data_IF_238459753808
#
_entry.id   IF_238459753808
#
_cell.length_a   1.000
_cell.length_b   1.000
_cell.length_c   1.000
_cell.angle_alpha   90.00
_cell.angle_beta   90.00
_cell.angle_gamma   90.00
#
_symmetry.space_group_name_H-M   'P 1'
#
loop_
_entity.id
_entity.type
_entity.pdbx_description
1 polymer ?
#
# COMPACT_ATOMS: atom_id res chain seq x y z
N UNK A 1 -7.25 1.08 11.41
CA UNK A 1 -8.21 0.03 10.80
C UNK A 1 -8.10 0.40 9.06
N UNK A 2 -8.80 -0.20 8.10
CA UNK A 2 -8.71 0.32 6.89
C UNK A 2 -9.85 -0.06 6.11
N UNK A 3 -10.26 1.08 5.39
CA UNK A 3 -11.39 1.51 4.59
C UNK A 3 -11.12 1.92 2.73
N UNK A 4 -12.43 1.62 2.67
CA UNK A 4 -12.38 1.93 0.87
C UNK A 4 -13.37 2.73 0.47
N UNK A 5 -13.12 3.97 0.13
CA UNK A 5 -13.67 4.85 -0.49
C UNK A 5 -13.96 5.25 -1.89
N UNK A 6 -15.18 5.15 -2.41
CA UNK A 6 -15.66 4.95 -3.96
C UNK A 6 -16.43 6.86 -4.06
N UNK A 7 -16.46 7.36 -5.43
CA UNK A 7 -17.34 8.77 -4.88
C UNK A 7 -17.19 8.95 -6.63
N UNK A 8 -17.77 9.44 -7.24
CA UNK A 8 -17.77 10.44 -8.21
C UNK A 8 -17.28 12.35 -8.07
N UNK A 9 -16.87 12.05 -9.24
CA UNK A 9 -16.18 13.49 -8.41
C UNK A 9 -16.97 14.74 -8.88
N UNK A 10 -17.16 15.94 -8.69
CA UNK A 10 -18.03 17.57 -8.52
C UNK A 10 -17.39 18.17 -9.18
N UNK A 11 -16.08 18.20 -9.79
CA UNK A 11 -15.52 19.45 -9.93
C UNK A 11 -14.76 20.77 -9.40
N UNK A 12 -15.51 20.63 -7.85
CA UNK A 12 -15.32 21.86 -6.44
C UNK A 12 -14.86 21.53 -5.47
N UNK A 13 -15.31 21.86 -4.84
CA UNK A 13 -14.88 20.98 -3.41
C UNK A 13 -15.45 19.86 -2.60
N UNK A 14 -15.17 18.28 -2.42
CA UNK A 14 -16.13 17.32 -1.86
C UNK A 14 -14.91 16.97 -0.68
N UNK A 15 -16.20 16.62 0.00
CA UNK A 15 -16.26 15.78 1.16
C UNK A 15 -16.47 14.16 0.58
N UNK A 16 -15.36 13.13 1.19
CA UNK A 16 -15.40 11.99 1.10
C UNK A 16 -15.44 11.48 2.54
N UNK A 17 -16.62 11.16 3.26
CA UNK A 17 -17.10 10.62 4.75
C UNK A 17 -17.39 9.55 4.73
N UNK A 18 -18.04 8.45 5.79
CA UNK A 18 -18.27 7.36 5.84
C UNK A 18 -17.30 6.04 6.49
N UNK A 19 -16.22 6.97 6.72
CA UNK A 19 -14.91 5.32 7.12
C UNK A 19 -15.20 5.07 8.47
N UNK A 20 -15.64 5.99 9.39
CA UNK A 20 -16.01 5.90 10.90
C UNK A 20 -14.63 6.03 11.51
N UNK A 21 -13.41 6.76 10.78
CA UNK A 21 -12.76 6.91 11.21
C UNK A 21 -11.64 8.19 10.81
N UNK A 22 -10.66 9.10 10.81
CA UNK A 22 -9.92 9.95 10.06
C UNK A 22 -8.49 9.31 9.56
N UNK A 23 -8.49 8.99 8.26
CA UNK A 23 -7.76 8.39 7.56
C UNK A 23 -6.27 9.27 8.04
N UNK A 24 -5.55 8.34 8.23
CA UNK A 24 -3.87 9.09 8.43
C UNK A 24 -2.91 8.66 7.16
N UNK A 25 -3.43 7.94 6.04
CA UNK A 25 -2.80 7.32 4.75
C UNK A 25 -4.07 7.17 4.00
N UNK A 26 -3.57 7.71 2.53
CA UNK A 26 -4.88 7.84 1.80
C UNK A 26 -3.98 7.47 0.38
N UNK A 27 -4.41 5.99 -0.17
CA UNK A 27 -4.45 5.94 -1.32
C UNK A 27 -5.18 6.16 -2.44
N UNK A 28 -5.04 6.71 -3.39
CA UNK A 28 -6.36 7.45 -4.04
C UNK A 28 -5.79 7.19 -5.41
N UNK A 29 -6.94 6.70 -6.33
CA UNK A 29 -6.80 6.63 -8.23
C UNK A 29 -7.74 7.54 -8.79
N UNK A 30 -8.16 7.36 -10.05
CA UNK A 30 -9.03 7.59 -10.65
C UNK A 30 -9.39 6.20 -11.64
N UNK A 31 -10.44 5.94 -11.49
CA UNK A 31 -10.75 4.92 -12.40
C UNK A 31 -11.10 5.08 -13.83
N UNK A 32 -12.13 5.80 -13.95
CA UNK A 32 -12.80 6.19 -15.45
C UNK A 32 -12.02 6.96 -16.60
N UNK A 33 -10.57 7.07 -15.94
CA UNK A 33 -9.49 7.34 -16.89
C UNK A 33 -7.73 7.71 -16.51
N UNK A 34 -7.11 7.64 -17.08
CA UNK A 34 -5.54 8.10 -17.42
C UNK A 34 -5.35 9.03 -16.17
N UNK A 35 -5.09 8.52 -14.61
CA UNK A 35 -4.50 9.42 -14.12
C UNK A 35 -3.70 8.84 -13.07
N UNK A 36 -2.04 9.26 -12.08
CA UNK A 36 -1.37 9.05 -11.22
C UNK A 36 -2.08 8.80 -9.92
N UNK A 37 -1.50 7.68 -9.47
CA UNK A 37 -1.60 7.28 -8.07
C UNK A 37 -1.36 8.31 -7.09
N UNK A 38 -2.71 8.86 -6.19
CA UNK A 38 -2.21 9.78 -5.27
C UNK A 38 -1.90 9.33 -3.54
N UNK A 39 -0.20 9.41 -2.99
CA UNK A 39 -0.59 8.99 -1.72
C UNK A 39 -0.40 10.24 -0.75
N UNK A 40 -1.39 10.25 0.53
CA UNK A 40 -1.45 11.48 1.30
C UNK A 40 -1.16 10.98 2.66
N UNK A 41 -0.42 11.67 3.48
CA UNK A 41 -1.04 10.88 5.02
C UNK A 41 -0.65 12.04 5.93
N UNK A 42 -1.15 12.09 7.11
CA UNK A 42 -1.58 12.79 8.34
C UNK A 42 -0.45 13.92 8.32
N UNK A 43 0.63 12.92 8.76
CA UNK A 43 2.34 13.17 8.95
C UNK A 43 2.81 14.25 8.11
N UNK A 44 3.01 14.30 6.91
CA UNK A 44 3.33 14.81 5.94
C UNK A 44 2.20 16.25 6.02
N UNK A 45 0.73 16.26 6.02
CA UNK A 45 -0.25 17.19 6.27
C UNK A 45 -0.80 17.11 5.08
N UNK A 46 -2.11 17.89 4.60
CA UNK A 46 -2.76 18.30 3.61
C UNK A 46 -1.99 18.75 2.26
N UNK A 47 -2.37 18.37 1.32
CA UNK A 47 -1.89 19.20 -0.49
C UNK A 47 -0.75 18.28 -0.55
N UNK A 48 0.33 17.69 0.48
CA UNK A 48 1.39 16.61 0.00
C UNK A 48 0.92 15.72 -0.60
N UNK A 49 1.29 15.40 -1.73
CA UNK A 49 1.39 13.69 -2.67
C UNK A 49 2.73 13.64 -3.14
N UNK A 50 2.33 11.97 -3.04
CA UNK A 50 3.36 11.79 -3.59
C UNK A 50 2.60 10.47 -5.15
N UNK A 51 3.37 9.71 -5.88
CA UNK A 51 3.03 9.09 -6.78
C UNK A 51 3.60 7.91 -6.75
N UNK A 52 2.61 6.53 -6.40
CA UNK A 52 3.16 5.76 -6.58
C UNK A 52 3.76 4.68 -7.88
N UNK A 53 3.50 5.28 -8.69
CA UNK A 53 4.00 5.03 -9.97
C UNK A 53 4.56 5.50 -11.32
N UNK A 54 5.08 7.06 -9.94
CA UNK A 54 6.90 7.75 -10.94
C UNK A 54 7.69 7.78 -9.41
N UNK A 55 9.07 8.12 -10.09
CA UNK A 55 10.21 8.63 -8.73
C UNK A 55 9.88 9.97 -8.73
N UNK A 56 8.93 10.67 -8.77
CA UNK A 56 9.16 11.74 -8.99
C UNK A 56 8.73 12.11 -7.16
N UNK A 57 9.60 13.51 -7.00
CA UNK A 57 9.68 13.94 -5.47
C UNK A 57 7.88 14.06 -5.65
N UNK A 58 8.46 14.46 -3.66
CA UNK A 58 7.00 14.97 -3.52
C UNK A 58 6.17 16.38 -3.72
N UNK A 59 4.75 16.60 -4.25
CA UNK A 59 4.32 18.06 -4.79
C UNK A 59 3.26 18.49 -4.06
N UNK A 60 3.19 19.66 -3.88
CA UNK A 60 2.23 19.97 -3.45
C UNK A 60 1.20 20.64 -4.38
N UNK A 61 -0.61 19.86 -4.22
CA UNK A 61 -1.34 20.41 -4.78
C UNK A 61 -2.67 21.07 -3.65
N UNK A 62 -2.68 22.35 -3.69
CA UNK A 62 -3.53 22.86 -2.99
C UNK A 62 -5.35 22.45 -3.34
N UNK A 63 -5.13 21.97 -4.51
CA UNK A 63 -6.72 21.67 -5.19
C UNK A 63 -6.74 20.73 -5.23
N UNK A 64 -5.69 19.01 -4.84
CA UNK A 64 -5.87 18.32 -4.53
C UNK A 64 -6.64 18.00 -3.16
N UNK A 65 -6.11 16.48 -1.74
CA UNK A 65 -6.55 16.47 -0.77
C UNK A 65 -6.13 17.99 0.29
N UNK A 66 -7.21 18.50 0.90
CA UNK A 66 -7.21 19.62 0.85
C UNK A 66 -7.49 20.02 2.89
N UNK A 67 -7.86 18.77 3.00
CA UNK A 67 -8.23 18.08 4.63
C UNK A 67 -8.07 16.84 4.75
N UNK A 68 -7.79 16.41 6.06
CA UNK A 68 -8.02 15.09 6.82
C UNK A 68 -8.89 15.49 7.74
N UNK A 69 -10.26 14.60 8.03
CA UNK A 69 -11.41 15.25 8.97
C UNK A 69 -11.88 14.09 9.78
N UNK A 70 -12.55 13.87 10.30
CA UNK A 70 -12.87 12.94 11.57
C UNK A 70 -13.38 11.49 11.50
N UNK A 71 -13.81 11.95 9.74
CA UNK A 71 -14.33 10.25 9.29
C UNK A 71 -14.45 10.54 7.60
N UNK A 72 -12.72 10.94 7.16
CA UNK A 72 -12.95 11.05 6.00
C UNK A 72 -12.20 12.16 5.18
N UNK A 73 -11.82 12.82 4.61
CA UNK A 73 -11.32 13.48 3.79
C UNK A 73 -11.44 14.62 2.90
N UNK A 74 -11.62 15.83 2.70
CA UNK A 74 -11.62 16.74 1.90
C UNK A 74 -11.02 17.02 0.39
N UNK A 75 -11.70 16.98 -0.62
CA UNK A 75 -10.76 17.40 -1.73
C UNK A 75 -11.27 18.86 -2.49
N UNK A 76 -10.21 19.36 -3.05
CA UNK A 76 -10.26 20.63 -3.92
C UNK A 76 -10.93 19.82 -5.66
N UNK A 77 -10.45 20.59 -6.11
CA UNK A 77 -11.12 20.47 -7.96
C UNK A 77 -10.02 19.80 -8.51
N UNK A 78 -8.84 19.54 -8.12
CA UNK A 78 -8.05 19.28 -8.81
C UNK A 78 -8.72 17.69 -9.87
N UNK A 79 -8.20 17.42 -10.92
CA UNK A 79 -8.76 16.79 -12.33
C UNK A 79 -8.39 15.45 -11.95
N UNK A 80 -7.20 15.34 -11.29
CA UNK A 80 -6.58 14.06 -10.77
C UNK A 80 -7.37 13.38 -9.86
N UNK A 81 -8.77 14.49 -8.74
CA UNK A 81 -8.61 13.46 -7.73
C UNK A 81 -10.37 13.72 -7.61
N UNK A 82 -10.76 15.09 -8.41
CA UNK A 82 -12.27 15.06 -8.12
C UNK A 82 -12.58 16.11 -9.49
N UNK A 83 -12.61 15.33 -10.58
CA UNK A 83 -12.87 15.88 -11.75
C UNK A 83 -14.39 15.77 -11.86
N UNK A 84 -15.13 16.38 -12.52
CA UNK A 84 -16.94 16.26 -12.60
C UNK A 84 -17.10 15.12 -13.72
N UNK A 85 -17.64 13.96 -12.82
CA UNK A 85 -18.30 12.68 -13.85
C UNK A 85 -17.21 11.64 -13.54
N UNK A 86 -15.93 11.88 -13.40
CA UNK A 86 -15.11 10.82 -13.29
C UNK A 86 -15.27 9.94 -12.05
N UNK A 87 -14.98 8.56 -11.22
CA UNK A 87 -14.90 7.81 -10.97
C UNK A 87 -13.47 7.89 -10.20
N UNK A 88 -13.64 7.53 -8.81
CA UNK A 88 -12.51 7.63 -8.17
C UNK A 88 -12.57 6.11 -6.89
N UNK A 89 -11.33 6.03 -6.50
CA UNK A 89 -11.11 4.97 -5.05
C UNK A 89 -10.28 5.93 -4.45
N UNK A 90 -10.47 5.53 -3.00
CA UNK A 90 -9.46 5.58 -2.10
C UNK A 90 -9.07 4.15 -1.57
N UNK A 91 -7.92 3.75 -0.90
CA UNK A 91 -7.65 2.83 0.36
C UNK A 91 -7.37 3.86 1.43
N UNK A 92 -7.49 3.34 2.45
CA UNK A 92 -7.38 4.43 3.52
C UNK A 92 -7.00 3.14 4.41
N UNK A 93 -6.07 4.17 5.67
CA UNK A 93 -5.60 3.38 6.94
C UNK A 93 -5.86 4.57 7.98
N UNK A 94 -6.01 4.16 8.96
CA UNK A 94 -5.70 4.69 10.17
C UNK A 94 -4.14 4.35 11.31
N UNK A 95 -3.58 4.91 11.26
CA UNK A 95 -2.35 4.96 11.82
C UNK A 95 -2.71 5.45 13.61
N UNK A 96 -3.21 5.88 14.08
CA UNK A 96 -3.28 6.14 15.67
C UNK A 96 -3.42 7.84 15.62
N UNK A 97 -3.91 8.24 16.59
CA UNK A 97 -4.17 9.65 17.18
C UNK A 97 -3.14 10.30 17.06
N UNK A 98 -2.01 9.91 17.59
CA UNK A 98 -0.41 10.57 18.25
C UNK A 98 0.48 10.68 17.03
N UNK A 99 0.89 11.68 16.75
CA UNK A 99 2.18 11.66 15.87
C UNK A 99 3.67 11.72 17.05
N UNK A 100 4.32 11.62 16.72
CA UNK A 100 5.41 10.92 18.20
C UNK A 100 7.14 11.06 17.58
N UNK A 101 7.89 11.83 18.54
CA UNK A 101 9.38 11.33 18.11
C UNK A 101 9.57 10.08 18.34
N UNK A 102 10.56 8.96 17.58
CA UNK A 102 11.01 7.68 18.01
C UNK A 102 12.44 8.05 17.94
N UNK A 103 13.41 7.30 19.31
CA UNK A 103 14.77 7.60 19.33
C UNK A 103 14.79 5.79 19.42
N UNK A 104 14.06 5.20 19.17
CA UNK A 104 14.64 3.68 19.32
C UNK A 104 15.79 2.88 17.98
N UNK A 105 15.95 4.04 16.78
CA UNK A 105 16.59 3.69 16.01
C UNK A 105 18.09 4.35 15.99
N UNK A 106 19.12 4.32 15.29
CA UNK A 106 20.03 5.60 15.29
C UNK A 106 19.55 6.56 14.10
N UNK A 107 19.10 6.44 13.54
CA UNK A 107 18.09 7.70 13.15
C UNK A 107 16.55 8.23 13.82
N UNK A 108 16.87 9.41 14.34
CA UNK A 108 15.57 9.82 14.60
C UNK A 108 14.24 10.10 13.50
N UNK A 109 13.51 9.54 14.08
CA UNK A 109 12.15 9.32 13.40
C UNK A 109 10.89 10.31 14.09
N UNK A 110 10.20 10.69 12.97
CA UNK A 110 8.54 10.60 13.67
C UNK A 110 7.61 10.24 13.14
N UNK A 111 6.60 9.37 14.35
CA UNK A 111 6.22 8.21 14.02
C UNK A 111 4.27 8.41 14.08
N UNK A 112 3.42 8.15 13.83
CA UNK A 112 2.09 7.72 13.84
C UNK A 112 1.95 6.65 13.95
N UNK A 113 1.22 6.17 14.52
CA UNK A 113 1.30 4.36 14.75
C UNK A 113 0.18 3.77 15.23
N UNK A 114 -0.59 2.90 14.59
CA UNK A 114 -2.13 1.84 15.06
C UNK A 114 -1.03 0.87 15.69
N UNK A 115 -0.33 0.50 16.48
CA UNK A 115 0.50 -0.86 16.70
C UNK A 115 -0.80 -2.32 16.81
N UNK A 116 -2.07 -1.87 17.62
CA UNK A 116 -3.18 -2.96 17.41
C UNK A 116 -3.41 -3.07 16.14
N UNK A 117 -3.57 -2.13 15.02
CA UNK A 117 -4.09 -2.35 13.82
C UNK A 117 -2.49 -2.81 12.99
N UNK A 118 -1.92 -2.74 13.41
CA UNK A 118 -0.11 -3.06 12.72
C UNK A 118 -0.08 -2.19 11.54
N UNK A 119 -0.35 -0.95 11.58
CA UNK A 119 0.21 0.19 10.77
C UNK A 119 0.61 1.50 10.85
N UNK A 120 1.51 2.17 10.54
CA UNK A 120 2.63 2.96 10.58
C UNK A 120 2.87 3.97 9.84
N UNK A 121 3.03 5.12 10.13
CA UNK A 121 3.35 6.28 8.99
C UNK A 121 4.83 6.68 9.39
N UNK A 122 5.74 6.65 9.12
CA UNK A 122 7.02 6.74 9.64
C UNK A 122 7.72 8.31 8.43
N UNK A 123 8.44 9.02 9.26
CA UNK A 123 8.89 9.93 8.29
C UNK A 123 10.23 10.41 9.21
N UNK A 124 11.70 10.64 8.36
CA UNK A 124 12.78 10.66 9.02
C UNK A 124 14.05 11.37 7.37
N UNK A 125 14.67 11.82 8.08
CA UNK A 125 15.87 12.32 7.30
C UNK A 125 17.33 11.26 7.35
N UNK A 126 17.52 10.56 6.09
CA UNK A 126 18.54 9.68 6.33
C UNK A 126 20.06 10.23 6.48
N UNK A 127 21.03 9.60 6.93
CA UNK A 127 22.54 9.71 7.09
C UNK A 127 23.55 9.59 6.32
N UNK A 128 22.89 8.90 5.05
CA UNK A 128 23.88 7.97 4.39
C UNK A 128 24.84 6.94 4.90
N UNK A 129 24.43 6.47 6.17
CA UNK A 129 25.41 5.39 7.15
C UNK A 129 24.60 4.18 7.12
N UNK A 130 25.26 2.97 6.00
CA UNK A 130 24.68 1.97 5.78
C UNK A 130 24.73 0.99 7.43
N UNK A 131 23.43 0.47 7.33
CA UNK A 131 23.15 -0.50 8.59
C UNK A 131 22.37 0.72 9.30
N UNK A 132 21.94 1.99 9.13
CA UNK A 132 21.66 2.88 10.25
C UNK A 132 20.11 2.35 9.99
N UNK A 133 19.31 2.69 11.50
CA UNK A 133 18.33 2.00 11.84
C UNK A 133 16.70 3.04 11.74
N UNK A 134 15.38 2.57 11.82
CA UNK A 134 14.63 3.92 11.61
C UNK A 134 13.82 3.23 12.36
N UNK A 135 13.14 3.88 13.48
CA UNK A 135 11.81 3.51 14.65
C UNK A 135 10.82 3.62 13.60
N UNK A 136 10.20 2.18 13.96
CA UNK A 136 8.93 2.53 13.29
C UNK A 136 7.82 2.15 14.36
N UNK A 137 7.84 2.19 15.68
CA UNK A 137 6.71 1.67 16.89
C UNK A 137 5.55 1.00 17.22
N UNK A 138 5.79 0.14 16.00
CA UNK A 138 4.61 -0.97 16.12
C UNK A 138 4.21 -2.22 17.28
N UNK A 139 5.62 -2.16 17.79
CA UNK A 139 6.02 -3.18 18.74
C UNK A 139 6.35 -4.86 18.31
N UNK A 140 6.03 -4.99 16.91
CA UNK A 140 6.06 -6.30 16.13
C UNK A 140 7.01 -5.64 15.00
N UNK A 141 7.26 -6.79 14.44
CA UNK A 141 8.41 -6.64 13.28
C UNK A 141 6.92 -6.37 11.96
N UNK A 142 7.34 -5.33 11.18
CA UNK A 142 6.61 -5.16 9.73
C UNK A 142 6.83 -6.01 9.24
N UNK A 143 5.61 -6.54 8.30
CA UNK A 143 5.89 -7.71 7.09
C UNK A 143 6.25 -7.14 5.91
N UNK A 144 5.81 -6.03 5.54
CA UNK A 144 5.34 -4.88 4.61
C UNK A 144 6.13 -3.48 4.96
N UNK A 145 7.05 -3.10 4.12
CA UNK A 145 7.83 -1.54 4.53
C UNK A 145 7.79 -1.43 2.81
N UNK A 146 7.27 0.10 2.50
CA UNK A 146 7.29 0.96 1.55
C UNK A 146 7.84 2.19 1.95
N UNK A 147 9.06 2.46 1.30
CA UNK A 147 9.95 3.75 1.41
C UNK A 147 9.90 4.40 0.42
N UNK A 148 9.79 6.00 0.45
CA UNK A 148 10.31 6.82 -0.55
C UNK A 148 10.79 8.05 -0.25
N UNK A 149 11.32 8.75 -1.12
CA UNK A 149 12.70 9.71 -1.25
C UNK A 149 11.23 11.31 -1.52
N UNK A 150 11.55 12.03 -0.50
CA UNK A 150 10.34 13.15 -0.64
C UNK A 150 11.17 14.28 -1.39
N UNK A 151 12.29 14.69 -1.05
CA UNK A 151 13.01 15.91 -1.10
C UNK A 151 13.38 15.55 -2.40
N UNK A 152 13.51 14.40 -3.24
CA UNK A 152 14.52 14.26 -4.58
C UNK A 152 13.87 13.05 -5.53
N UNK A 153 14.09 13.17 -6.20
CA UNK A 153 13.41 12.03 -7.35
C UNK A 153 14.02 11.06 -6.76
N UNK A 154 14.00 9.60 -6.45
CA UNK A 154 14.27 8.40 -6.57
C UNK A 154 13.17 7.20 -6.54
N UNK A 155 13.29 6.15 -5.98
CA UNK A 155 12.33 5.20 -6.10
C UNK A 155 11.31 4.59 -5.35
N UNK A 156 10.83 3.47 -5.35
CA UNK A 156 9.78 3.28 -4.32
C UNK A 156 10.48 1.68 -3.72
N UNK A 157 11.24 1.99 -2.59
CA UNK A 157 12.15 0.67 -2.35
C UNK A 157 10.72 -0.33 -1.23
N UNK A 158 10.80 -1.41 -1.67
CA UNK A 158 9.55 -2.56 -1.32
C UNK A 158 9.85 -3.37 -0.31
N UNK A 159 10.18 -3.39 0.87
CA UNK A 159 10.72 -4.74 1.79
C UNK A 159 9.32 -5.60 1.94
N UNK A 160 9.51 -6.99 1.80
CA UNK A 160 8.18 -7.63 1.93
C UNK A 160 8.88 -9.00 2.74
N UNK A 161 8.27 -9.43 3.85
CA UNK A 161 8.99 -10.80 4.47
C UNK A 161 9.31 -12.20 4.20
N UNK A 162 8.64 -12.65 2.81
CA UNK A 162 8.93 -13.67 2.32
C UNK A 162 9.74 -13.32 1.19
N UNK A 163 10.50 -12.06 1.05
CA UNK A 163 11.73 -11.95 -0.02
C UNK A 163 12.84 -11.86 1.23
N UNK A 164 12.78 -11.99 2.75
CA UNK A 164 13.73 -11.60 3.39
C UNK A 164 14.21 -10.10 2.86
N UNK A 165 15.57 -9.33 3.83
CA UNK A 165 15.99 -8.41 3.86
C UNK A 165 17.08 -8.22 2.52
N UNK A 166 17.61 -9.41 1.96
CA UNK A 166 18.56 -8.91 1.08
C UNK A 166 18.06 -8.87 -0.38
N UNK A 167 16.41 -8.58 0.06
CA UNK A 167 16.15 -8.36 -1.67
C UNK A 167 14.85 -7.47 -1.10
N UNK A 168 14.57 -6.30 -2.53
CA UNK A 168 13.44 -5.75 -2.30
C UNK A 168 12.59 -5.59 -3.96
N UNK A 169 11.59 -5.02 -4.32
CA UNK A 169 11.21 -4.42 -5.23
C UNK A 169 11.07 -2.89 -5.06
N UNK A 170 10.62 -2.46 -6.82
CA UNK A 170 10.14 -1.24 -7.03
C UNK A 170 8.76 -0.99 -7.17
N UNK A 171 8.30 0.01 -6.34
CA UNK A 171 6.70 -0.06 -6.23
C UNK A 171 6.73 0.47 -7.84
N UNK A 172 6.93 1.62 -8.41
CA UNK A 172 6.77 2.27 -9.20
C UNK A 172 7.17 1.18 -10.94
N UNK A 173 7.82 -0.17 -10.55
CA UNK A 173 8.54 -0.90 -11.25
C UNK A 173 7.84 -2.27 -11.83
N UNK A 174 8.18 -2.42 -13.03
CA UNK A 174 7.38 -3.99 -12.81
C UNK A 174 8.85 -5.43 -13.17
N UNK A 175 10.11 -5.13 -12.87
CA UNK A 175 11.05 -5.83 -12.68
C UNK A 175 10.14 -6.64 -10.97
N UNK A 176 11.29 -8.15 -11.54
CA UNK A 176 11.06 -9.00 -10.50
C UNK A 176 11.58 -8.66 -9.27
N UNK A 177 11.64 -9.68 -8.18
CA UNK A 177 12.93 -9.64 -6.84
C UNK A 177 14.30 -9.18 -7.49
N UNK A 178 15.13 -8.37 -6.84
CA UNK A 178 16.50 -8.06 -7.26
C UNK A 178 17.15 -8.16 -5.58
N UNK A 179 18.59 -8.90 -5.95
CA UNK A 179 19.04 -8.80 -4.79
C UNK A 179 20.09 -7.41 -4.33
N UNK A 180 20.04 -7.14 -3.13
CA UNK A 180 21.12 -5.68 -3.20
C UNK A 180 20.62 -5.19 -1.63
N UNK A 181 21.67 -5.40 -0.93
CA UNK A 181 22.52 -4.63 0.48
C UNK A 181 21.98 -3.78 0.36
N UNK A 182 22.39 -2.83 -0.43
CA UNK A 182 22.19 -1.21 -0.12
C UNK A 182 20.63 -0.57 -0.06
N UNK A 183 19.55 -1.58 -0.14
CA UNK A 183 18.26 -1.47 0.24
C UNK A 183 17.95 -1.60 1.69
N UNK A 184 18.44 -2.65 2.38
CA UNK A 184 18.11 -3.43 3.57
C UNK A 184 18.46 -3.28 4.68
N UNK A 185 20.33 -3.60 3.97
CA UNK A 185 21.11 -3.76 4.71
C UNK A 185 21.53 -5.01 5.53
N UNK A 186 20.70 -5.81 4.51
CA UNK A 186 20.94 -7.39 4.76
C UNK A 186 20.22 -7.75 5.77
N UNK A 187 19.41 -6.91 6.73
CA UNK A 187 18.51 -6.81 8.17
C UNK A 187 17.36 -6.51 7.99
N UNK A 188 16.84 -7.59 8.59
CA UNK A 188 14.84 -7.91 8.79
C UNK A 188 14.65 -6.97 9.49
N UNK A 189 13.25 -6.48 9.63
CA UNK A 189 13.06 -5.26 10.88
C UNK A 189 13.22 -6.17 12.05
N UNK A 190 13.02 -5.62 13.10
CA UNK A 190 12.80 -6.16 14.46
C UNK A 190 11.37 -5.28 15.03
N UNK A 191 10.82 -5.72 16.09
CA UNK A 191 9.66 -5.36 16.92
C UNK A 191 9.52 -3.79 16.68
N UNK A 192 11.14 -2.73 17.12
CA UNK A 192 11.11 -1.65 16.73
C UNK A 192 11.41 -1.23 16.15
N UNK A 193 12.54 -1.59 15.23
CA UNK A 193 13.21 -0.50 14.00
C UNK A 193 12.93 -1.73 12.72
N UNK A 194 13.40 -1.03 11.43
CA UNK A 194 14.06 -1.22 10.55
C UNK A 194 15.43 -0.76 10.02
N UNK A 195 16.46 -2.07 8.80
CA UNK A 195 17.33 -1.47 8.64
C UNK A 195 17.26 -0.35 7.51
N UNK A 196 18.13 0.34 7.03
CA UNK A 196 17.94 1.00 5.73
C UNK A 196 19.83 0.55 5.71
N UNK A 197 20.26 0.81 3.84
CA UNK A 197 21.39 0.22 3.58
C UNK A 197 22.01 1.89 3.00
N UNK A 198 22.65 2.13 2.09
CA UNK A 198 23.23 2.95 1.29
C UNK A 198 22.43 3.90 -0.03
N UNK A 199 21.34 3.24 -0.32
CA UNK A 199 20.73 3.61 -1.33
C UNK A 199 20.26 5.01 -1.33
N UNK A 200 19.70 5.97 -2.37
CA UNK A 200 19.62 7.01 -2.54
C UNK A 200 17.71 7.08 -2.32
N UNK A 201 17.06 6.01 -2.56
CA UNK A 201 15.64 5.71 -2.43
C UNK A 201 15.23 5.59 -0.97
N UNK A 202 16.15 5.00 0.14
CA UNK A 202 16.16 5.14 1.26
C UNK A 202 16.99 5.76 2.20
N UNK A 203 18.29 6.45 2.34
CA UNK A 203 18.95 6.68 3.20
C UNK A 203 19.86 7.78 2.97
N UNK A 204 19.83 8.55 1.96
CA UNK A 204 20.47 9.85 1.75
C UNK A 204 20.50 10.85 2.30
N UNK A 205 21.32 11.79 2.42
CA UNK A 205 20.99 13.16 3.30
C UNK A 205 19.70 13.69 2.93
N UNK A 206 18.46 13.01 2.77
CA UNK A 206 17.51 13.50 2.28
C UNK A 206 16.11 13.13 3.18
N UNK A 207 14.86 13.53 3.08
CA UNK A 207 13.57 12.94 3.87
C UNK A 207 13.10 12.14 3.30
N UNK A 208 12.98 11.24 3.47
CA UNK A 208 11.73 9.98 3.65
C UNK A 208 10.58 9.80 4.44
N UNK A 209 9.31 9.23 3.84
CA UNK A 209 8.91 8.69 4.91
C UNK A 209 8.61 7.25 4.30
N UNK A 210 7.95 6.44 5.24
CA UNK A 210 8.00 4.87 5.10
C UNK A 210 6.60 4.85 5.73
N UNK A 211 5.71 3.26 4.76
CA UNK A 211 4.55 3.09 5.68
C UNK A 211 4.79 1.58 6.19
N UNK A 212 4.95 1.18 7.27
CA UNK A 212 5.29 -0.16 8.18
C UNK A 212 3.87 -0.66 7.94
N UNK A 213 3.59 -1.90 7.68
CA UNK A 213 2.52 -3.12 7.94
C UNK A 213 3.41 -3.98 8.51
N UNK A 214 2.19 -4.45 9.48
CA UNK A 214 2.81 -5.37 10.40
C UNK A 214 1.52 -6.48 10.63
N UNK A 215 1.39 -8.19 10.46
CA UNK A 215 0.40 -8.94 10.38
C UNK A 215 -0.28 -9.05 11.64
N UNK A 216 -1.76 -9.17 11.71
CA UNK A 216 -2.75 -8.67 12.62
C UNK A 216 -4.11 -9.95 12.32
N UNK A 217 -4.19 -11.11 13.56
CA UNK A 217 -4.34 -12.08 13.41
C UNK A 217 -6.05 -11.73 13.10
N UNK A 218 -6.78 -11.85 11.51
CA UNK A 218 -7.91 -11.89 11.74
C UNK A 218 -7.92 -10.13 10.87
N UNK A 219 -7.16 -9.62 10.87
CA UNK A 219 -7.25 -8.79 10.29
C UNK A 219 -6.34 -8.20 9.21
N UNK A 220 -5.02 -8.98 9.43
CA UNK A 220 -4.06 -8.37 7.99
C UNK A 220 -3.01 -9.62 7.81
N UNK A 221 -2.99 -9.84 6.56
CA UNK A 221 -2.25 -10.95 6.03
C UNK A 221 -1.17 -10.75 5.38
N UNK A 222 -0.05 -11.41 5.29
CA UNK A 222 1.52 -10.64 4.10
C UNK A 222 2.02 -12.60 4.01
N UNK A 223 2.42 -12.83 2.76
CA UNK A 223 2.66 -13.73 2.54
C UNK A 223 2.75 -14.14 1.07
N UNK A 224 2.96 -15.30 0.39
CA UNK A 224 3.46 -15.24 -0.58
C UNK A 224 2.59 -16.68 -1.42
N UNK A 225 2.57 -16.87 -2.58
CA UNK A 225 2.28 -18.28 -3.21
C UNK A 225 2.92 -18.42 -4.25
N UNK A 226 2.38 -19.49 -5.19
CA UNK A 226 2.50 -20.01 -6.47
C UNK A 226 1.80 -20.30 -7.00
N UNK A 227 2.06 -19.41 -8.40
CA UNK A 227 0.77 -19.54 -9.16
C UNK A 227 0.66 -20.99 -9.88
N UNK A 228 -0.66 -21.40 -10.42
CA UNK A 228 -0.64 -22.47 -11.09
C UNK A 228 -1.28 -22.52 -12.68
N UNK A 229 -1.11 -21.33 -13.26
CA UNK A 229 -1.94 -21.02 -14.67
C UNK A 229 -3.28 -21.69 -15.00
N UNK A 230 -4.26 -22.19 -14.03
CA UNK A 230 -5.36 -22.25 -14.25
C UNK A 230 -6.34 -21.29 -13.87
N UNK A 231 -7.83 -21.49 -14.49
CA UNK A 231 -8.90 -20.65 -13.82
C UNK A 231 -9.29 -21.02 -12.59
N UNK A 232 -8.88 -22.37 -12.09
CA UNK A 232 -8.82 -22.90 -10.81
C UNK A 232 -7.77 -22.64 -9.77
N UNK A 233 -7.42 -21.11 -9.43
CA UNK A 233 -6.24 -20.99 -9.32
C UNK A 233 -6.32 -21.47 -7.55
N UNK A 234 -4.81 -21.11 -7.27
CA UNK A 234 -4.12 -21.48 -6.07
C UNK A 234 -5.07 -20.80 -4.62
N UNK A 235 -5.73 -21.26 -3.99
CA UNK A 235 -6.72 -20.69 -2.88
C UNK A 235 -5.36 -20.32 -1.63
N UNK A 236 -5.45 -18.84 -1.50
CA UNK A 236 -4.42 -18.52 -0.77
C UNK A 236 -5.07 -17.94 0.40
N UNK A 237 -5.16 -18.42 1.24
CA UNK A 237 -5.75 -18.25 2.95
C UNK A 237 -4.79 -17.26 4.11
N UNK A 238 -5.99 -16.28 4.35
CA UNK A 238 -5.59 -15.35 5.12
C UNK A 238 -6.06 -15.20 6.42
N UNK A 239 -7.43 -15.78 7.00
CA UNK A 239 -8.12 -16.43 7.94
C UNK A 239 -9.03 -14.95 8.20
N UNK A 240 -9.57 -14.10 7.15
CA UNK A 240 -10.16 -13.74 6.97
C UNK A 240 -11.05 -13.25 5.75
N UNK A 241 -11.93 -12.45 5.33
CA UNK A 241 -12.31 -12.18 4.04
C UNK A 241 -11.83 -10.99 3.80
N UNK A 242 -11.20 -10.68 2.47
CA UNK A 242 -10.41 -9.41 2.35
C UNK A 242 -10.79 -8.92 1.64
N UNK A 243 -10.84 -7.33 2.40
CA UNK A 243 -11.66 -6.33 1.31
C UNK A 243 -10.67 -5.63 0.47
N UNK A 244 -9.38 -6.12 0.71
CA UNK A 244 -7.75 -5.44 0.07
C UNK A 244 -7.11 -6.32 -0.38
N UNK A 245 -6.47 -6.25 -1.84
CA UNK A 245 -5.38 -7.68 -1.60
C UNK A 245 -4.28 -6.85 -2.86
N UNK A 246 -2.94 -6.41 -2.30
CA UNK A 246 -2.37 -5.81 -3.01
C UNK A 246 -1.38 -7.45 -3.38
N UNK A 247 -1.12 -7.63 -4.99
CA UNK A 247 0.01 -8.57 -5.11
C UNK A 247 0.94 -8.29 -6.09
N UNK A 248 1.96 -8.95 -6.15
CA UNK A 248 3.41 -9.07 -7.11
C UNK A 248 4.04 -10.36 -7.61
N UNK A 249 4.05 -10.47 -8.61
CA UNK A 249 4.89 -11.42 -9.22
C UNK A 249 6.18 -10.91 -8.90
N UNK A 250 6.98 -11.95 -8.33
CA UNK A 250 8.30 -11.82 -7.29
C UNK A 250 9.66 -12.52 -8.55
N UNK A 251 9.02 -13.33 -9.29
CA UNK A 251 10.03 -13.91 -9.95
C UNK A 251 10.04 -13.91 -11.92
N UNK A 252 9.14 -13.48 -12.02
CA UNK A 252 8.95 -12.86 -13.46
C UNK A 252 8.77 -11.18 -13.87
N UNK A 253 9.87 -10.38 -14.68
CA UNK A 253 10.08 -9.33 -14.77
C UNK A 253 9.09 -8.95 -15.93
N UNK A 254 8.83 -7.68 -16.28
CA UNK A 254 8.15 -6.99 -16.84
C UNK A 254 6.47 -7.12 -16.57
N UNK A 255 6.07 -7.66 -15.40
CA UNK A 255 4.76 -7.97 -15.26
C UNK A 255 4.34 -6.40 -13.84
N UNK A 256 3.50 -6.15 -13.84
CA UNK A 256 2.33 -5.04 -13.00
C UNK A 256 2.01 -5.10 -11.62
N UNK A 257 2.16 -4.48 -10.51
CA UNK A 257 1.55 -4.92 -9.50
C UNK A 257 -0.24 -4.98 -9.56
N UNK A 258 -0.76 -5.49 -8.84
CA UNK A 258 -2.39 -5.76 -9.27
C UNK A 258 -3.11 -4.94 -7.49
N UNK A 259 -3.92 -4.55 -7.63
CA UNK A 259 -4.85 -4.02 -6.54
C UNK A 259 -6.61 -4.63 -6.87
N UNK A 260 -6.86 -5.85 -5.91
CA UNK A 260 -8.08 -6.02 -6.16
C UNK A 260 -8.67 -5.35 -4.64
N UNK A 261 -10.24 -5.07 -4.58
CA UNK A 261 -10.93 -4.98 -3.75
C UNK A 261 -12.12 -5.26 -3.53
N UNK A 262 -13.22 -5.30 -2.60
CA UNK A 262 -14.13 -6.01 -2.49
C UNK A 262 -15.26 -5.04 -2.63
N UNK A 263 -15.02 -3.56 -2.57
CA UNK A 263 -15.80 -2.20 -2.73
C UNK A 263 -15.85 -2.51 -3.69
N UNK A 264 -15.04 -2.01 -4.73
CA UNK A 264 -15.07 -2.46 -6.54
C UNK A 264 -15.55 -3.82 -6.95
N UNK A 265 -15.32 -4.95 -5.91
CA UNK A 265 -16.32 -5.91 -7.00
C UNK A 265 -16.89 -6.51 -5.87
N UNK A 266 -18.26 -6.25 -5.62
CA UNK A 266 -19.14 -6.81 -4.33
C UNK A 266 -19.68 -8.41 -4.58
N UNK A 267 -19.38 -8.99 -5.35
CA UNK A 267 -19.76 -10.27 -5.87
C UNK A 267 -18.40 -11.12 -5.86
N UNK A 268 -18.29 -12.36 -5.80
CA UNK A 268 -17.34 -13.30 -6.60
C UNK A 268 -17.80 -13.25 -7.96
N UNK A 269 -16.53 -13.88 -8.83
CA UNK A 269 -16.41 -13.97 -9.76
C UNK A 269 -16.18 -12.17 -10.30
N UNK A 270 -15.39 -10.88 -9.34
CA UNK A 270 -14.81 -10.16 -9.53
C UNK A 270 -14.15 -9.65 -10.71
N UNK A 271 -13.06 -8.85 -10.92
CA UNK A 271 -12.13 -8.43 -11.91
C UNK A 271 -11.66 -7.19 -12.49
N UNK A 272 -11.85 -6.48 -11.12
CA UNK A 272 -11.44 -5.11 -11.24
C UNK A 272 -10.57 -4.66 -10.77
N UNK A 273 -9.32 -4.35 -11.86
CA UNK A 273 -7.45 -4.19 -11.20
C UNK A 273 -7.53 -2.74 -12.03
N UNK A 274 -6.50 -2.42 -11.19
CA UNK A 274 -5.66 -1.55 -10.57
C UNK A 274 -4.30 -1.65 -10.36
N UNK A 275 -3.12 -0.61 -10.92
CA UNK A 275 -2.13 -1.18 -10.75
C UNK A 275 -1.68 0.07 -9.87
N UNK A 276 -0.59 -0.26 -8.73
CA UNK A 276 0.20 0.87 -8.26
C UNK A 276 1.26 1.36 -8.96
N UNK A 277 1.96 1.12 -10.06
CA UNK A 277 2.98 0.86 -11.14
C UNK A 277 2.76 1.87 -12.37
N UNK A 278 1.38 1.98 -12.50
CA UNK A 278 0.45 2.29 -13.84
C UNK A 278 0.03 3.80 -13.56
N UNK A 279 -0.35 4.42 -14.70
CA UNK A 279 -1.56 5.31 -14.33
C UNK A 279 -2.80 5.23 -15.54
N UNK A 280 -2.80 4.17 -15.58
CA UNK A 280 -3.62 3.40 -16.36
C UNK A 280 -5.37 3.58 -15.66
N UNK A 281 -6.43 3.60 -16.77
CA UNK A 281 -7.78 3.50 -16.36
C UNK A 281 -7.77 2.54 -15.17
N UNK A 282 -8.95 2.24 -14.80
CA UNK A 282 -9.43 0.69 -13.75
C UNK A 282 -10.04 -0.13 -15.08
N UNK A 283 -9.13 -1.33 -15.28
CA UNK A 283 -9.16 -2.25 -16.12
C UNK A 283 -10.58 -3.50 -15.79
N UNK A 284 -11.64 -3.64 -16.55
CA UNK A 284 -13.08 -4.59 -15.68
C UNK A 284 -12.31 -5.82 -16.88
N UNK A 285 -12.03 -6.75 -16.07
CA UNK A 285 -11.63 -8.47 -16.83
C UNK A 285 -13.03 -9.53 -15.84
N UNK A 286 -13.73 -8.68 -15.18
CA UNK A 286 -14.90 -9.27 -14.76
C UNK A 286 -15.17 -10.64 -15.07
N UNK A 287 -15.33 -11.06 -16.45
CA UNK A 287 -14.79 -12.14 -17.56
C UNK A 287 -14.53 -12.79 -18.18
N UNK A 288 -12.57 -12.01 -17.62
CA UNK A 288 -12.01 -12.95 -18.51
C UNK A 288 -10.79 -13.90 -17.72
N UNK A 289 -10.54 -12.42 -16.53
CA UNK A 289 -9.91 -13.02 -15.12
C UNK A 289 -9.95 -12.62 -13.46
N UNK A 290 -11.48 -14.07 -13.49
CA UNK A 290 -12.43 -13.66 -12.81
C UNK A 290 -10.91 -14.01 -11.19
N UNK A 291 -11.70 -13.11 -9.92
CA UNK A 291 -11.15 -13.10 -8.56
C UNK A 291 -11.83 -13.56 -7.68
N UNK A 292 -11.51 -14.23 -7.10
CA UNK A 292 -12.80 -14.64 -5.46
C UNK A 292 -12.28 -14.22 -4.17
N UNK A 293 -13.42 -13.20 -3.70
CA UNK A 293 -13.01 -13.21 -2.05
C UNK A 293 -13.80 -13.47 -1.09
N UNK A 294 -12.83 -15.06 -0.65
CA UNK A 294 -13.94 -16.15 0.37
C UNK A 294 -13.77 -15.63 1.68
N UNK A 295 -14.25 -16.73 2.52
CA UNK A 295 -15.01 -15.99 4.00
C UNK A 295 -13.71 -16.16 4.92
N UNK A 296 -12.56 -16.78 4.14
CA UNK A 296 -10.82 -17.08 5.12
C UNK A 296 -9.29 -16.34 3.95
N UNK A 297 -9.86 -16.04 2.77
CA UNK A 297 -8.86 -15.94 1.83
C UNK A 297 -9.57 -15.59 0.71
N UNK A 298 -8.87 -15.68 -0.50
CA UNK A 298 -9.20 -14.86 -2.07
C UNK A 298 -8.40 -15.92 -2.41
N UNK A 299 -9.03 -16.35 -3.98
CA UNK A 299 -8.31 -17.12 -5.42
C UNK A 299 -8.44 -16.29 -6.55
N UNK A 300 -7.50 -15.98 -7.04
CA UNK A 300 -7.55 -15.69 -8.53
C UNK A 300 -8.19 -16.56 -9.16
N UNK A 301 -9.00 -16.96 -10.33
CA UNK A 301 -9.76 -17.78 -11.16
C UNK A 301 -9.13 -17.25 -12.72
N UNK A 302 -7.95 -17.12 -12.52
CA UNK A 302 -7.58 -16.89 -13.98
C UNK A 302 -5.88 -17.20 -14.11
N UNK A 303 -5.35 -17.40 -15.61
CA UNK A 303 -3.71 -17.21 -15.58
C UNK A 303 -2.97 -16.53 -15.87
N UNK A 304 -3.46 -15.20 -15.91
CA UNK A 304 -3.13 -13.98 -15.52
C UNK A 304 -1.89 -13.75 -14.97
N UNK A 305 -0.68 -13.02 -15.68
CA UNK A 305 0.58 -12.42 -15.31
C UNK A 305 0.83 -12.50 -14.22
N UNK A 306 -0.59 -11.10 -14.01
CA UNK A 306 -0.36 -10.00 -12.73
C UNK A 306 -1.09 -11.23 -11.10
N UNK A 307 -1.31 -12.05 -11.74
CA UNK A 307 -2.16 -12.90 -10.30
C UNK A 307 -0.76 -14.57 -9.77
N UNK A 308 -1.56 -15.16 -11.38
CA UNK A 308 -1.55 -16.72 -11.10
C UNK A 308 -0.80 -17.47 -12.58
N UNK A 309 0.45 -16.44 -13.12
CA UNK A 309 1.29 -17.60 -14.01
C UNK A 309 1.55 -18.90 -13.34
N UNK A 310 1.63 -19.45 -14.15
CA UNK A 310 2.40 -20.90 -14.03
C UNK A 310 3.85 -21.22 -13.27
N UNK A 311 3.79 -21.65 -11.51
CA UNK A 311 5.16 -21.87 -11.25
C UNK A 311 5.94 -20.50 -10.91
N UNK A 312 4.88 -19.39 -11.44
CA UNK A 312 5.97 -18.18 -10.52
C UNK A 312 5.17 -18.04 -8.86
N UNK A 313 6.60 -17.27 -8.07
CA UNK A 313 5.68 -16.71 -7.29
C UNK A 313 5.31 -15.59 -6.97
N UNK A 314 4.59 -15.63 -6.14
CA UNK A 314 4.12 -14.23 -5.92
C UNK A 314 3.66 -13.95 -4.24
N UNK A 315 4.47 -12.40 -4.17
CA UNK A 315 3.77 -11.97 -2.77
C UNK A 315 2.48 -11.20 -2.77
N UNK A 316 1.93 -11.15 -1.33
CA UNK A 316 1.07 -10.38 -1.23
C UNK A 316 0.67 -9.60 -0.02
N UNK A 317 -0.14 -8.85 0.01
CA UNK A 317 -0.20 -8.24 1.46
C UNK A 317 -2.09 -8.20 1.14
N UNK A 318 -2.73 -8.89 2.33
CA UNK A 318 -4.46 -8.53 2.37
C UNK A 318 -4.98 -7.93 3.99
N UNK A 319 -6.12 -6.79 3.64
CA UNK A 319 -6.49 -6.34 4.67
C UNK A 319 -8.54 -7.16 4.56
N UNK A 320 -8.44 -7.17 6.19
CA UNK A 320 -10.32 -7.32 6.17
C UNK A 320 -10.84 -6.29 5.97
N UNK A 321 -12.27 -6.87 5.19
CA UNK A 321 -13.30 -5.89 5.37
C UNK A 321 -13.94 -5.48 6.38
N UNK A 322 -13.66 -5.97 7.41
CA UNK A 322 -14.39 -5.73 9.27
C UNK A 322 -13.13 -6.19 10.04
N UNK A 323 -12.43 -5.41 10.71
CA UNK A 323 -11.26 -5.50 11.55
C UNK A 323 -11.22 -6.38 12.96
N UNK A 324 -13.07 -6.60 13.19
CA UNK A 324 -13.22 -7.41 14.02
C UNK A 324 -14.00 -8.69 14.01
N UNK A 325 -13.62 -9.93 14.08
CA UNK A 325 -14.35 -11.13 14.26
C UNK A 325 -15.72 -10.61 15.29
N UNK A 326 -16.65 -10.11 14.84
CA UNK A 326 -17.92 -10.69 15.40
C UNK A 326 -18.38 -12.51 15.37
N UNK A 327 -17.27 -12.89 15.89
CA UNK A 327 -17.62 -14.21 16.24
C UNK A 327 -18.49 -14.97 17.63
N UNK A 328 -19.62 -14.49 16.99
CA UNK A 328 -21.14 -14.87 17.74
C UNK A 328 -21.16 -16.44 17.04
N UNK A 329 -20.30 -17.16 17.57
CA UNK A 329 -20.35 -19.19 17.65
C UNK A 329 -22.00 -18.69 17.96
N UNK A 330 -23.06 -19.53 17.31
CA UNK A 330 -23.80 -20.58 18.44
C UNK A 330 -23.91 -21.75 17.91
#
# INVERSE_FOLDING_TARGET
>A
MMDVALWTGNGGTQTISGLGFSPDFVWLKKRSGAADHYLYDQVRGATYRLYSNTTDAESTSATGLNAFTSDGFTLGSAIDVNQSSNTYVAWTWDAGSSTVTNTQGSITSTVRANATAGFSVVTYTGNLTSGATVGHGLGVAPSLILVKCRSNAAGWLVYHGSLGATKYLALEGTAAAATYSGAWSDTSPSSTVFSVGYNSSVNFTRTYVAYCFAPVVGYSSFGSYTGNGSSDGPFVYTGFRPKFVLVKNITTAGTFWGIMDSARDPYNAGGRLLYPNSSIAEEDYTTSYPDDFLSNGFKPRNAGTVFNSSGSTYIYAAFAESPFNYARAR
#
